data_IF_939920441242
#
_entry.id   IF_939920441242
#
_cell.length_a   1.000
_cell.length_b   1.000
_cell.length_c   1.000
_cell.angle_alpha   90.00
_cell.angle_beta   90.00
_cell.angle_gamma   90.00
#
_symmetry.space_group_name_H-M   'P 1'
#
loop_
_entity.id
_entity.type
_entity.pdbx_description
1 polymer ?
#
# COMPACT_ATOMS: atom_id res chain seq x y z
N UNK A 1 -1.03 -20.33 -0.40
CA UNK A 1 -0.80 -18.92 -0.99
C UNK A 1 -1.82 -18.02 -1.73
N UNK A 2 -1.84 -16.92 -1.11
CA UNK A 2 -2.81 -16.20 -1.62
C UNK A 2 -2.56 -15.69 -3.02
N UNK A 3 -3.96 -15.68 -3.65
CA UNK A 3 -3.94 -14.91 -5.31
C UNK A 3 -3.91 -13.53 -5.15
N UNK A 4 -3.58 -12.88 -6.32
CA UNK A 4 -3.89 -11.61 -6.62
C UNK A 4 -5.31 -11.60 -6.39
N UNK A 5 -5.88 -12.29 -7.00
CA UNK A 5 -7.15 -11.80 -7.09
C UNK A 5 -8.07 -12.00 -5.27
N UNK A 6 -7.30 -12.63 -4.22
CA UNK A 6 -8.26 -12.45 -3.09
C UNK A 6 -7.16 -10.91 -2.47
N UNK A 7 -6.11 -10.70 -2.63
CA UNK A 7 -5.62 -9.41 -2.69
C UNK A 7 -6.48 -8.06 -3.32
N UNK A 8 -6.72 -8.21 -4.62
CA UNK A 8 -7.86 -7.62 -5.01
C UNK A 8 -9.83 -7.33 -4.31
N UNK A 9 -10.07 -8.12 -3.89
CA UNK A 9 -10.85 -8.23 -2.90
C UNK A 9 -10.67 -7.85 -1.54
N UNK A 10 -9.58 -7.99 -1.40
CA UNK A 10 -9.29 -7.68 -0.03
C UNK A 10 -9.34 -5.98 0.31
N UNK A 11 -8.04 -5.64 -0.84
CA UNK A 11 -7.68 -4.42 -1.37
C UNK A 11 -9.86 -3.61 -1.28
N UNK A 12 -10.44 -3.94 -2.50
CA UNK A 12 -11.86 -3.28 -3.12
C UNK A 12 -12.78 -3.53 -1.11
N UNK A 13 -12.88 -4.47 -0.67
CA UNK A 13 -13.84 -4.14 0.67
C UNK A 13 -12.62 -3.09 1.59
N UNK A 14 -12.07 -3.34 2.22
CA UNK A 14 -10.74 -2.37 2.89
C UNK A 14 -10.15 -1.61 2.84
N UNK A 15 -9.84 -1.44 1.67
CA UNK A 15 -8.62 -0.27 1.17
C UNK A 15 -7.29 -0.30 1.27
N UNK A 16 -6.88 -1.48 2.14
CA UNK A 16 -5.66 -1.51 2.57
C UNK A 16 -5.96 -3.35 2.77
N UNK A 17 -4.30 -4.03 2.78
CA UNK A 17 -4.56 -5.87 2.70
C UNK A 17 -3.24 -5.41 3.58
N UNK A 18 -2.99 -6.67 4.63
CA UNK A 18 -2.06 -6.82 4.78
C UNK A 18 -1.48 -8.59 4.93
N UNK A 19 -0.30 -8.72 4.19
CA UNK A 19 0.39 -10.28 3.79
C UNK A 19 1.30 -10.35 4.76
N UNK A 20 1.15 -11.40 5.52
CA UNK A 20 1.75 -11.68 6.75
C UNK A 20 2.41 -12.92 6.67
N UNK A 21 4.12 -12.96 6.55
CA UNK A 21 4.96 -14.22 6.53
C UNK A 21 6.14 -13.80 7.18
N UNK A 22 6.15 -15.47 7.77
CA UNK A 22 7.32 -15.34 8.79
C UNK A 22 8.76 -15.22 8.26
N UNK A 23 8.59 -15.38 6.84
CA UNK A 23 10.36 -15.09 6.10
C UNK A 23 10.00 -13.49 5.29
N UNK A 24 11.67 -12.92 5.53
CA UNK A 24 11.98 -12.07 5.17
C UNK A 24 11.69 -11.69 3.57
N UNK A 25 12.15 -13.06 3.11
CA UNK A 25 12.82 -12.53 2.00
C UNK A 25 11.67 -13.50 0.83
N UNK A 26 11.15 -14.39 1.79
CA UNK A 26 9.51 -14.76 0.79
C UNK A 26 8.85 -13.68 1.13
N UNK A 27 8.58 -12.34 2.21
CA UNK A 27 8.13 -11.09 2.25
C UNK A 27 8.48 -10.20 0.90
N UNK A 28 9.87 -9.88 0.25
CA UNK A 28 10.64 -9.11 -0.43
C UNK A 28 9.88 -9.86 -1.95
N UNK A 29 10.14 -11.04 -1.92
CA UNK A 29 9.61 -11.76 -3.17
C UNK A 29 7.95 -11.89 -3.59
N UNK A 30 7.14 -11.89 -2.63
CA UNK A 30 5.78 -11.66 -2.50
C UNK A 30 5.36 -10.09 -2.60
N UNK A 31 6.27 -9.07 -2.16
CA UNK A 31 5.94 -7.74 -2.52
C UNK A 31 5.94 -7.46 -3.92
N UNK A 32 7.31 -7.78 -3.95
CA UNK A 32 7.95 -7.56 -6.16
C UNK A 32 7.18 -8.44 -6.62
N UNK A 33 6.50 -9.35 -6.62
CA UNK A 33 5.45 -9.66 -7.65
C UNK A 33 4.48 -9.49 -7.62
N UNK A 34 3.62 -8.73 -6.42
CA UNK A 34 2.25 -8.05 -6.18
C UNK A 34 3.03 -7.04 -7.16
N UNK A 35 4.10 -5.99 -7.20
CA UNK A 35 4.01 -4.64 -7.11
C UNK A 35 4.04 -4.95 -8.92
N UNK A 36 4.91 -5.82 -9.59
CA UNK A 36 5.17 -5.95 -10.68
C UNK A 36 3.32 -6.09 -11.18
N UNK A 37 2.68 -6.66 -10.99
CA UNK A 37 1.50 -6.98 -11.55
C UNK A 37 0.72 -5.72 -11.54
N UNK A 38 0.80 -4.62 -10.80
CA UNK A 38 0.72 -3.55 -10.51
C UNK A 38 0.87 -2.68 -12.11
N UNK A 39 1.96 -2.55 -11.83
CA UNK A 39 3.00 -2.08 -12.88
C UNK A 39 2.18 -2.43 -14.23
N UNK A 40 2.55 -3.73 -14.36
CA UNK A 40 2.03 -4.07 -15.64
C UNK A 40 0.50 -4.13 -16.05
N UNK A 41 -0.05 -3.19 -14.92
CA UNK A 41 -1.50 -2.82 -15.59
C UNK A 41 -1.79 -1.67 -15.26
N UNK A 42 -0.19 -0.93 -15.33
CA UNK A 42 -0.53 0.53 -15.65
C UNK A 42 -0.65 1.24 -14.34
N UNK A 43 -0.99 0.95 -13.22
CA UNK A 43 -1.42 1.76 -11.61
C UNK A 43 0.38 2.05 -11.21
N UNK A 44 0.28 3.36 -10.91
CA UNK A 44 0.93 4.23 -10.10
C UNK A 44 1.55 3.14 -8.82
N UNK A 45 2.68 2.18 -8.33
CA UNK A 45 3.10 1.71 -7.77
C UNK A 45 4.23 2.49 -7.21
N UNK A 46 4.25 2.43 -5.64
CA UNK A 46 4.92 3.00 -4.56
C UNK A 46 5.53 2.32 -3.81
N UNK A 47 6.68 2.15 -3.60
CA UNK A 47 7.46 1.04 -3.16
C UNK A 47 8.08 2.38 -1.23
N UNK A 48 7.76 1.77 -0.17
CA UNK A 48 8.23 1.47 1.07
C UNK A 48 8.93 0.62 1.55
N UNK A 49 10.44 0.32 1.53
CA UNK A 49 11.18 -0.22 1.99
C UNK A 49 11.62 0.08 3.73
N UNK A 50 10.71 -0.44 4.34
CA UNK A 50 10.78 -0.54 5.94
C UNK A 50 11.89 -1.17 6.47
N UNK A 51 12.86 -2.24 5.56
CA UNK A 51 13.76 -2.83 6.10
C UNK A 51 15.26 -2.40 5.76
N UNK A 52 15.09 -1.38 4.47
CA UNK A 52 16.22 -0.77 4.26
C UNK A 52 16.90 -2.00 3.43
N UNK A 53 16.65 -3.23 2.82
CA UNK A 53 17.45 -3.97 2.57
C UNK A 53 17.84 -3.79 1.28
N UNK A 54 17.23 -2.75 -0.18
CA UNK A 54 17.74 -2.31 -1.04
C UNK A 54 16.89 -3.54 -2.04
N UNK A 55 16.11 -4.44 -1.81
CA UNK A 55 16.10 -5.25 -2.32
C UNK A 55 14.95 -5.23 -3.64
N UNK A 56 14.86 -4.24 -4.33
CA UNK A 56 13.78 -3.47 -5.11
C UNK A 56 14.05 -2.36 -6.48
N UNK A 57 15.35 -2.32 -6.54
CA UNK A 57 15.85 -1.58 -7.78
C UNK A 57 15.43 -1.68 -9.06
N UNK A 58 15.04 -3.49 -9.41
CA UNK A 58 14.34 -3.81 -10.45
C UNK A 58 12.65 -3.24 -10.62
N UNK A 59 11.89 -3.08 -9.45
CA UNK A 59 10.87 -2.41 -9.42
C UNK A 59 11.09 -0.83 -10.01
N UNK A 60 11.87 -0.22 -9.33
CA UNK A 60 12.38 1.28 -10.03
C UNK A 60 12.86 1.50 -11.44
N UNK A 61 13.48 0.59 -12.21
CA UNK A 61 13.99 0.20 -13.55
C UNK A 61 11.99 -0.15 -14.16
N UNK A 62 11.12 -0.49 -13.70
CA UNK A 62 9.83 -0.62 -14.20
C UNK A 62 9.09 0.67 -14.30
N UNK A 63 9.43 1.63 -13.18
CA UNK A 63 9.01 2.92 -13.04
C UNK A 63 8.43 3.16 -12.01
N UNK A 64 8.50 2.25 -10.61
CA UNK A 64 8.04 1.66 -9.15
C UNK A 64 8.58 3.42 -8.70
N UNK A 65 7.87 4.01 -7.84
CA UNK A 65 8.65 5.26 -6.44
C UNK A 65 8.82 4.47 -5.35
N UNK A 66 10.50 4.56 -5.47
CA UNK A 66 10.91 3.41 -4.23
C UNK A 66 11.72 4.59 -3.16
N UNK A 67 11.13 4.60 -1.33
CA UNK A 67 11.17 5.16 -0.88
C UNK A 67 12.07 3.87 0.28
N UNK A 68 13.37 4.52 0.27
CA UNK A 68 14.81 3.51 0.89
C UNK A 68 14.46 3.99 2.56
N UNK A 69 14.34 4.90 2.69
CA UNK A 69 14.41 6.24 4.05
C UNK A 69 13.23 6.42 4.74
N UNK A 70 13.36 6.71 6.08
CA UNK A 70 12.20 7.29 6.76
C UNK A 70 11.78 8.18 6.34
N UNK A 71 12.86 9.39 5.78
CA UNK A 71 12.42 10.78 5.23
C UNK A 71 11.38 10.62 3.68
N UNK A 72 11.96 9.92 3.25
CA UNK A 72 11.53 9.27 1.59
C UNK A 72 10.09 9.12 1.85
N UNK A 73 10.09 7.80 2.81
CA UNK A 73 8.98 7.63 3.35
C UNK A 73 7.67 8.47 3.92
N UNK A 74 8.00 9.76 4.60
CA UNK A 74 7.20 10.20 5.19
C UNK A 74 6.68 11.76 3.97
N UNK A 75 7.65 11.73 3.12
CA UNK A 75 7.34 12.36 1.68
C UNK A 75 6.04 11.60 0.92
N UNK A 76 6.32 10.49 0.35
CA UNK A 76 5.52 9.75 -0.23
C UNK A 76 4.13 10.02 0.57
N UNK A 77 3.75 9.69 1.70
CA UNK A 77 2.40 9.80 2.32
C UNK A 77 2.27 11.19 2.68
N UNK A 78 3.04 11.94 2.60
CA UNK A 78 2.34 13.74 2.93
C UNK A 78 1.85 13.61 1.19
N UNK A 79 2.66 13.32 0.28
CA UNK A 79 2.10 13.66 -1.11
C UNK A 79 0.90 13.15 -1.24
N UNK A 80 0.61 11.12 -0.68
CA UNK A 80 -0.65 10.88 -0.64
C UNK A 80 -1.92 11.33 -0.11
N UNK A 81 -1.56 11.52 0.54
CA UNK A 81 -2.31 12.73 1.67
C UNK A 81 -3.25 14.20 1.24
N UNK A 82 -2.24 14.46 0.10
CA UNK A 82 -2.75 16.01 -0.58
C UNK A 82 -3.35 15.27 -1.20
N UNK A 83 -3.39 14.48 -2.42
CA UNK A 83 -3.63 13.67 -3.42
C UNK A 83 -5.03 13.04 -2.52
N UNK A 84 -5.68 12.59 -1.35
CA UNK A 84 -6.50 11.84 -1.34
C UNK A 84 -7.52 12.90 -1.14
N UNK A 85 -7.34 14.17 -0.68
CA UNK A 85 -7.81 15.72 -0.50
C UNK A 85 -8.60 16.09 -1.66
N UNK A 86 -7.47 16.57 -2.74
CA UNK A 86 -8.45 16.86 -3.98
C UNK A 86 -8.78 16.06 -4.50
N UNK A 87 -8.85 14.37 -5.05
CA UNK A 87 -9.83 13.48 -5.04
C UNK A 87 -11.08 13.23 -4.59
N UNK A 88 -10.84 13.49 -2.96
CA UNK A 88 -12.12 13.70 -2.66
C UNK A 88 -13.06 14.86 -2.38
N UNK A 89 -12.18 15.88 -2.76
CA UNK A 89 -12.97 17.19 -2.89
C UNK A 89 -13.47 16.94 -4.63
N UNK A 90 -12.54 16.15 -5.16
CA UNK A 90 -13.10 16.41 -7.07
C UNK A 90 -14.53 15.62 -7.11
N UNK A 91 -14.30 14.27 -6.40
CA UNK A 91 -15.08 13.09 -6.90
C UNK A 91 -16.53 13.01 -5.51
N UNK A 92 -16.32 13.90 -4.44
CA UNK A 92 -17.18 13.93 -3.15
C UNK A 92 -16.93 12.69 -3.08
N UNK A 93 -18.45 12.44 -2.18
CA UNK A 93 -18.82 11.00 -1.05
C UNK A 93 -18.68 9.37 -2.12
N UNK A 94 -18.95 10.15 -3.60
CA UNK A 94 -19.27 8.95 -4.30
C UNK A 94 -17.95 7.84 -4.19
N UNK A 95 -18.57 6.15 -3.66
CA UNK A 95 -17.96 5.38 -3.70
C UNK A 95 -16.83 5.03 -4.90
N UNK A 96 -16.13 4.92 -5.32
CA UNK A 96 -14.69 4.22 -6.19
C UNK A 96 -15.61 3.25 -7.37
N UNK A 97 -16.29 2.02 -6.52
CA UNK A 97 -17.14 0.69 -6.80
C UNK A 97 -17.92 1.47 -8.09
N UNK A 98 -18.74 2.61 -7.47
CA UNK A 98 -19.92 3.45 -8.09
C UNK A 98 -19.75 4.44 -9.20
N UNK A 99 -17.98 4.52 -9.37
CA UNK A 99 -17.72 5.60 -10.92
C UNK A 99 -17.75 4.99 -11.62
N UNK A 100 -17.97 5.76 -12.92
CA UNK A 100 -17.93 5.03 -14.12
C UNK A 100 -16.23 5.06 -14.40
N UNK A 101 -16.18 4.17 -15.30
CA UNK A 101 -14.60 3.37 -15.46
C UNK A 101 -14.26 4.79 -15.95
N UNK A 102 -14.43 5.42 -17.10
CA UNK A 102 -13.96 6.60 -17.76
C UNK A 102 -13.66 8.09 -16.79
N UNK A 103 -13.91 7.77 -15.11
CA UNK A 103 -14.33 9.05 -14.67
C UNK A 103 -13.62 8.79 -13.07
N UNK A 104 -13.24 7.06 -13.09
CA UNK A 104 -11.84 7.02 -12.19
C UNK A 104 -10.60 7.59 -12.07
N UNK A 105 -10.19 8.01 -11.10
CA UNK A 105 -8.74 8.60 -11.16
C UNK A 105 -7.57 7.56 -11.72
N UNK A 106 -6.75 7.61 -11.77
CA UNK A 106 -5.51 6.91 -11.81
C UNK A 106 -5.64 5.78 -10.60
N UNK A 107 -5.04 4.58 -10.55
CA UNK A 107 -5.11 3.56 -8.99
C UNK A 107 -3.16 3.83 -8.37
N UNK A 108 -3.45 4.27 -7.60
CA UNK A 108 -2.39 4.56 -6.85
C UNK A 108 -2.15 3.29 -5.91
N UNK A 109 -1.28 2.43 -5.83
CA UNK A 109 -0.68 1.05 -4.92
C UNK A 109 0.35 1.26 -4.50
N UNK A 110 0.31 1.33 -3.02
CA UNK A 110 1.69 1.55 -1.82
C UNK A 110 1.85 0.08 -1.20
N UNK A 111 2.67 -0.12 -1.47
CA UNK A 111 3.46 -1.12 -1.00
C UNK A 111 4.81 -0.88 0.11
N UNK A 112 4.31 -1.65 0.93
CA UNK A 112 5.33 -1.31 2.63
C UNK A 112 5.50 -2.55 2.93
N UNK A 113 6.93 -2.79 2.56
CA UNK A 113 7.84 -3.69 3.09
C UNK A 113 8.37 -3.44 4.95
N UNK A 114 8.17 -4.53 5.94
CA UNK A 114 8.86 -4.54 6.93
C UNK A 114 7.40 -3.60 7.93
N UNK A 115 6.53 -3.61 7.49
CA UNK A 115 4.97 -3.18 8.26
C UNK A 115 5.26 -2.35 9.57
N UNK A 116 5.54 -3.54 10.21
CA UNK A 116 5.38 -3.32 11.78
C UNK A 116 6.39 -2.50 12.27
N UNK A 117 8.14 -2.73 11.13
CA UNK A 117 8.93 -2.19 11.66
C UNK A 117 8.31 -0.22 11.78
N UNK A 118 7.69 0.26 10.65
CA UNK A 118 6.67 1.70 10.11
C UNK A 118 5.82 2.10 11.34
N UNK A 119 5.14 0.78 12.05
CA UNK A 119 3.70 0.98 12.80
C UNK A 119 4.33 1.12 14.22
N UNK A 120 5.18 -0.01 13.96
CA UNK A 120 6.06 0.00 15.95
C UNK A 120 6.89 1.08 16.78
N UNK A 121 7.37 1.83 15.55
CA UNK A 121 8.58 2.33 15.64
C UNK A 121 8.08 3.48 16.84
N UNK A 122 9.22 4.22 17.76
CA UNK A 122 8.38 5.29 18.69
C UNK A 122 8.05 6.33 18.40
N UNK A 123 8.34 6.79 16.87
CA UNK A 123 8.29 7.91 16.50
C UNK A 123 6.87 8.69 16.01
N UNK A 124 6.50 9.37 16.94
CA UNK A 124 5.21 10.20 16.63
C UNK A 124 4.86 10.73 15.57
N UNK A 125 5.95 10.70 14.48
CA UNK A 125 5.65 11.37 13.17
C UNK A 125 5.44 10.04 12.02
N UNK A 126 5.55 8.72 12.51
CA UNK A 126 5.26 7.50 12.31
C UNK A 126 4.08 7.09 12.88
N UNK A 127 3.22 7.49 13.56
CA UNK A 127 2.04 7.25 14.07
C UNK A 127 0.76 8.42 13.97
N UNK A 128 1.14 9.28 13.20
CA UNK A 128 0.50 10.43 12.23
C UNK A 128 0.67 9.75 10.50
N UNK A 129 1.61 9.01 10.51
CA UNK A 129 1.36 8.17 8.99
C UNK A 129 1.01 6.92 8.84
N UNK A 130 1.07 6.30 9.83
CA UNK A 130 -0.57 5.30 10.53
C UNK A 130 -1.74 5.58 10.50
N UNK A 131 -2.59 6.58 11.04
CA UNK A 131 -3.49 7.39 10.91
C UNK A 131 -3.92 7.81 9.53
N UNK A 132 -2.72 8.21 8.84
CA UNK A 132 -3.13 8.79 7.72
C UNK A 132 -3.10 7.57 6.37
N UNK A 133 -2.57 6.40 6.79
CA UNK A 133 -2.64 5.49 6.02
C UNK A 133 -3.94 4.50 6.55
N UNK A 134 -4.67 4.63 7.62
CA UNK A 134 -5.45 4.54 8.27
C UNK A 134 -7.09 5.45 7.41
N UNK A 135 -6.22 6.52 7.87
CA UNK A 135 -7.77 7.31 6.33
C UNK A 135 -7.25 6.98 5.17
N UNK A 136 -6.49 6.66 4.70
CA UNK A 136 -6.10 5.89 3.18
C UNK A 136 -7.14 4.60 3.35
N UNK A 137 -6.75 4.09 3.88
CA UNK A 137 -7.16 2.50 4.20
C UNK A 137 -8.88 2.82 3.89
N UNK A 138 -9.76 3.90 5.34
CA UNK A 138 -11.26 3.64 5.16
C UNK A 138 -11.80 4.87 4.21
N UNK A 139 -11.17 5.56 3.39
CA UNK A 139 -11.54 6.29 2.48
C UNK A 139 -11.06 5.94 0.50
N UNK A 140 -9.56 5.64 1.04
CA UNK A 140 -8.63 5.45 -0.47
C UNK A 140 -9.03 4.41 -1.20
N UNK A 141 -9.87 3.38 -0.85
CA UNK A 141 -10.77 2.14 -1.80
C UNK A 141 -11.68 3.64 -2.74
N UNK A 142 -12.18 4.25 -2.21
CA UNK A 142 -13.74 4.98 -2.75
C UNK A 142 -12.52 6.19 -3.62
N UNK A 143 -11.50 6.59 -3.58
CA UNK A 143 -10.50 7.30 -4.68
C UNK A 143 -9.37 6.97 -5.17
N UNK A 144 -9.67 5.34 -5.27
CA UNK A 144 -8.46 4.89 -6.18
C UNK A 144 -6.86 4.64 -5.61
N UNK A 145 -6.76 4.98 -4.22
CA UNK A 145 -5.52 4.56 -3.06
C UNK A 145 -5.53 3.74 -2.14
N UNK A 146 -4.62 2.65 -2.59
CA UNK A 146 -4.52 1.24 -1.75
C UNK A 146 -3.22 0.91 -1.02
N UNK A 147 -3.79 0.73 -0.08
CA UNK A 147 -1.87 0.39 0.84
C UNK A 147 -2.23 -0.96 0.87
N UNK A 148 -0.94 -2.04 0.70
CA UNK A 148 -0.55 -3.37 1.08
C UNK A 148 0.49 -2.65 2.11
N UNK A 149 0.90 -4.13 2.75
CA UNK A 149 1.46 -3.79 4.21
C UNK A 149 1.65 -5.41 4.18
N UNK A 150 3.77 -5.61 4.12
CA UNK A 150 4.18 -6.69 4.40
C UNK A 150 4.82 -6.79 6.16
N UNK A 151 4.42 -7.78 6.58
CA UNK A 151 4.74 -8.19 7.97
C UNK A 151 5.51 -9.38 8.30
N UNK A 152 6.21 -9.40 9.33
CA UNK A 152 7.01 -10.84 9.39
C UNK A 152 6.84 -11.51 10.88
N UNK A 153 5.94 -10.65 11.63
CA UNK A 153 5.56 -10.89 12.99
C UNK A 153 4.51 -11.18 13.38
N UNK A 154 3.16 -10.96 12.86
CA UNK A 154 2.14 -11.25 13.00
C UNK A 154 1.09 -11.63 11.80
N UNK A 155 0.24 -12.95 12.86
CA UNK A 155 -0.11 -13.76 11.89
C UNK A 155 -1.21 -13.26 11.23
N UNK A 156 -1.95 -13.48 9.52
CA UNK A 156 -2.96 -12.80 9.10
C UNK A 156 -3.91 -12.78 9.71
N UNK A 157 -4.90 -13.81 10.75
CA UNK A 157 -5.32 -14.46 11.24
C UNK A 157 -5.91 -13.33 12.34
N UNK A 158 -4.37 -12.61 12.62
CA UNK A 158 -4.76 -11.08 13.90
C UNK A 158 -4.79 -10.25 13.24
N UNK A 159 -4.98 -9.50 12.32
CA UNK A 159 -5.17 -8.16 11.53
C UNK A 159 -6.76 -8.47 10.85
N UNK A 160 -7.41 -7.27 10.82
CA UNK A 160 -8.60 -7.07 9.87
C UNK A 160 -7.92 -7.40 8.21
N UNK A 161 -8.85 -7.58 7.44
CA UNK A 161 -7.84 -7.77 6.13
C UNK A 161 -6.39 -8.24 5.56
N UNK A 162 -6.23 -8.96 6.84
CA UNK A 162 -4.99 -9.98 6.43
C UNK A 162 -5.13 -10.87 5.60
N UNK A 163 -4.06 -11.35 4.85
CA UNK A 163 -3.68 -12.31 3.78
C UNK A 163 -2.87 -13.25 4.15
N UNK A 164 -2.93 -14.70 4.36
CA UNK A 164 -1.56 -15.73 4.33
C UNK A 164 -0.93 -16.02 2.88
N UNK A 165 0.40 -15.48 2.57
CA UNK A 165 1.08 -15.55 1.81
C UNK A 165 1.35 -16.89 1.41
#
# INVERSE_FOLDING_TARGET
MATIQDLNKTLAAYGYAIIATPDADDAAKALTRAAESYLVRGDDVRVIDGASTGSFDGLVEQGAALATTAHAANRVIDQLTVELSHRRKRIGAQSWADMPKSTRPDRIVVFVDAYETITQSSIGRRLRLAEKAANIAGQGAAVGVFLVGFMRTVKPEQVSGGIAA
#
